data_IF_375915515327
#
_entry.id   IF_375915515327
#
_cell.length_a   1.000
_cell.length_b   1.000
_cell.length_c   1.000
_cell.angle_alpha   90.00
_cell.angle_beta   90.00
_cell.angle_gamma   90.00
#
_symmetry.space_group_name_H-M   'P 1'
#
loop_
_entity.id
_entity.type
_entity.pdbx_description
1 polymer ?
#
# COMPACT_ATOMS: atom_id res chain seq x y z
N UNK A 1 -30.30 0.04 11.07
CA UNK A 1 -30.43 0.58 9.89
C UNK A 1 -29.08 -0.28 9.16
N UNK A 2 -29.39 -0.94 7.69
CA UNK A 2 -28.03 -0.30 6.69
C UNK A 2 -28.10 1.05 6.35
N UNK A 3 -27.13 1.28 6.46
CA UNK A 3 -26.63 2.75 6.08
C UNK A 3 -26.79 2.68 3.90
N UNK A 4 -27.44 3.90 3.79
CA UNK A 4 -27.52 3.93 2.19
C UNK A 4 -26.08 3.48 1.20
N UNK A 5 -25.04 3.88 2.10
CA UNK A 5 -23.58 3.11 1.85
C UNK A 5 -23.59 2.30 1.88
N UNK A 6 -24.13 1.38 2.25
CA UNK A 6 -23.92 -0.58 2.39
C UNK A 6 -24.49 -1.08 1.00
N UNK A 7 -25.54 -0.77 0.24
CA UNK A 7 -25.69 -1.23 -1.09
C UNK A 7 -24.91 -1.18 -1.84
N UNK A 8 -24.76 0.67 -1.78
CA UNK A 8 -23.30 1.11 -3.03
C UNK A 8 -22.39 0.40 -2.97
N UNK A 9 -21.59 0.08 -1.76
CA UNK A 9 -20.26 -0.23 -1.84
C UNK A 9 -20.37 -1.91 -2.13
N UNK A 10 -21.99 -2.95 -1.62
CA UNK A 10 -22.21 -4.14 -2.41
C UNK A 10 -22.22 -4.18 -3.76
N UNK A 11 -22.56 -3.01 -4.32
CA UNK A 11 -22.71 -3.09 -5.67
C UNK A 11 -21.18 -2.69 -6.74
N UNK A 12 -20.11 -1.79 -5.82
CA UNK A 12 -19.05 -1.48 -6.43
C UNK A 12 -18.48 -2.78 -6.16
N UNK A 13 -18.07 -3.45 -5.12
CA UNK A 13 -17.09 -4.29 -4.68
C UNK A 13 -18.09 -5.84 -5.62
N UNK A 14 -19.15 -5.78 -5.77
CA UNK A 14 -19.76 -6.83 -6.88
C UNK A 14 -19.18 -6.16 -8.29
N UNK A 15 -19.07 -5.39 -8.61
CA UNK A 15 -18.75 -5.17 -10.15
C UNK A 15 -17.07 -4.85 -10.23
N UNK A 16 -16.20 -4.90 -9.07
CA UNK A 16 -14.72 -5.39 -8.93
C UNK A 16 -14.55 -7.24 -9.07
N UNK A 17 -15.63 -7.38 -8.09
CA UNK A 17 -15.12 -8.95 -8.30
C UNK A 17 -16.00 -9.50 -9.61
N UNK A 18 -16.85 -9.60 -10.42
CA UNK A 18 -17.08 -9.46 -11.29
C UNK A 18 -16.04 -9.25 -12.46
N UNK A 19 -15.36 -8.42 -12.41
CA UNK A 19 -14.75 -7.85 -13.28
C UNK A 19 -13.35 -8.69 -13.32
N UNK A 20 -12.79 -9.22 -12.06
CA UNK A 20 -12.16 -9.79 -11.83
C UNK A 20 -12.43 -11.51 -12.25
N UNK A 21 -13.29 -11.87 -11.97
CA UNK A 21 -13.95 -13.04 -12.94
C UNK A 21 -13.84 -12.92 -14.17
N UNK A 22 -13.63 -12.03 -14.65
CA UNK A 22 -13.74 -12.11 -16.64
C UNK A 22 -12.57 -11.79 -17.20
N UNK A 23 -10.99 -10.71 -16.32
CA UNK A 23 -9.56 -10.80 -16.33
C UNK A 23 -9.11 -12.57 -15.89
N UNK A 24 -9.63 -12.73 -14.71
CA UNK A 24 -8.96 -14.20 -14.49
C UNK A 24 -7.57 -14.03 -13.27
N UNK A 25 -7.11 -15.27 -12.38
CA UNK A 25 -6.34 -14.44 -11.54
C UNK A 25 -4.97 -14.34 -12.14
N UNK A 26 -4.56 -15.04 -12.91
CA UNK A 26 -3.44 -14.86 -13.60
C UNK A 26 -3.15 -13.87 -14.10
N UNK A 27 -4.04 -12.99 -15.01
CA UNK A 27 -4.27 -11.53 -15.54
C UNK A 27 -3.86 -10.80 -14.72
N UNK A 28 -4.96 -10.96 -13.35
CA UNK A 28 -4.60 -10.25 -12.38
C UNK A 28 -3.37 -10.03 -11.42
N UNK A 29 -3.10 -11.35 -11.08
CA UNK A 29 -1.81 -11.12 -10.24
C UNK A 29 -0.25 -10.55 -11.11
N UNK A 30 -0.37 -11.40 -12.45
CA UNK A 30 1.37 -10.82 -13.27
C UNK A 30 0.98 -9.03 -13.06
N UNK A 31 -0.37 -8.44 -13.92
CA UNK A 31 -0.76 -7.09 -13.76
C UNK A 31 -0.29 -6.37 -12.47
N UNK A 32 -0.58 -6.33 -11.50
CA UNK A 32 0.33 -6.65 -10.23
C UNK A 32 1.02 -6.52 -9.80
N UNK A 33 1.78 -7.79 -10.21
CA UNK A 33 3.64 -7.84 -10.06
C UNK A 33 4.09 -6.71 -10.96
N UNK A 34 3.27 -7.18 -12.27
CA UNK A 34 4.50 -6.02 -13.39
C UNK A 34 4.20 -4.73 -12.80
N UNK A 35 3.04 -3.91 -12.28
CA UNK A 35 2.90 -2.46 -11.52
C UNK A 35 4.23 -2.47 -10.12
N UNK A 36 4.06 -3.53 -9.61
CA UNK A 36 5.15 -3.44 -8.30
C UNK A 36 6.39 -3.46 -8.77
N UNK A 37 6.88 -4.30 -9.29
CA UNK A 37 8.06 -4.39 -10.29
C UNK A 37 8.61 -3.54 -11.10
N UNK A 38 7.77 -3.05 -11.83
CA UNK A 38 7.74 -2.16 -12.97
C UNK A 38 8.19 -1.10 -12.24
N UNK A 39 7.70 -0.54 -10.93
CA UNK A 39 7.74 0.90 -10.18
C UNK A 39 8.89 0.60 -9.75
N UNK A 40 9.71 -0.79 -9.12
CA UNK A 40 10.43 -0.68 -8.22
C UNK A 40 11.87 -0.93 -9.12
N UNK A 41 11.62 -0.97 -10.33
CA UNK A 41 13.14 -0.95 -11.45
C UNK A 41 12.88 0.40 -11.98
N UNK A 42 12.06 0.70 -12.67
CA UNK A 42 11.68 2.40 -12.91
C UNK A 42 12.64 2.86 -11.96
N UNK A 43 11.76 2.99 -10.12
CA UNK A 43 12.65 4.09 -9.29
C UNK A 43 14.14 3.79 -9.66
N UNK A 44 14.56 2.66 -9.43
CA UNK A 44 15.89 2.34 -9.19
C UNK A 44 17.03 2.40 -10.65
N UNK A 45 16.18 2.56 -11.36
CA UNK A 45 17.28 2.32 -12.93
C UNK A 45 16.93 3.86 -13.91
N UNK A 46 16.19 4.74 -13.67
CA UNK A 46 15.63 6.24 -13.87
C UNK A 46 16.97 6.80 -14.26
N UNK A 47 17.86 6.94 -13.22
CA UNK A 47 19.09 7.69 -13.47
C UNK A 47 20.04 7.16 -14.09
N UNK A 48 20.63 6.18 -13.97
CA UNK A 48 21.98 5.37 -14.63
C UNK A 48 21.19 5.10 -16.10
N UNK A 49 20.20 5.41 -16.07
CA UNK A 49 19.35 4.70 -18.05
C UNK A 49 19.45 6.20 -18.47
N UNK A 50 18.88 7.35 -17.71
CA UNK A 50 18.52 8.68 -18.11
C UNK A 50 20.19 9.20 -18.33
N UNK A 51 21.29 8.61 -17.84
CA UNK A 51 22.69 9.05 -17.88
C UNK A 51 23.34 9.06 -19.41
N UNK A 52 22.81 7.84 -20.13
CA UNK A 52 23.19 7.35 -21.24
C UNK A 52 22.73 8.04 -22.41
N UNK A 53 21.04 8.40 -21.86
CA UNK A 53 20.57 9.46 -22.87
C UNK A 53 21.15 10.59 -23.28
N UNK A 54 22.01 11.26 -22.15
CA UNK A 54 22.20 12.52 -21.40
C UNK A 54 23.09 13.49 -22.57
N UNK A 55 24.00 12.54 -23.12
CA UNK A 55 24.82 13.06 -24.03
C UNK A 55 23.77 13.10 -25.73
N UNK A 56 22.97 12.59 -25.61
CA UNK A 56 22.15 12.63 -27.42
C UNK A 56 21.27 13.62 -27.41
N UNK A 57 20.70 14.00 -26.25
CA UNK A 57 19.02 15.19 -25.80
C UNK A 57 19.85 15.88 -25.27
N UNK A 58 19.63 17.18 -25.80
CA UNK A 58 19.68 18.74 -25.24
C UNK A 58 18.35 18.68 -24.06
N UNK A 59 18.29 17.75 -23.53
CA UNK A 59 17.38 18.12 -22.42
C UNK A 59 17.72 18.05 -20.87
N UNK A 60 16.25 18.50 -19.97
CA UNK A 60 17.52 18.55 -18.67
C UNK A 60 17.32 17.26 -17.82
N UNK A 61 18.09 17.08 -17.38
CA UNK A 61 18.34 15.50 -16.28
C UNK A 61 16.95 15.19 -15.80
N UNK A 62 16.07 16.27 -15.45
CA UNK A 62 14.73 16.14 -14.47
C UNK A 62 13.83 15.70 -15.68
N UNK A 63 13.68 15.68 -16.58
CA UNK A 63 12.97 15.43 -18.16
C UNK A 63 13.49 13.79 -18.57
N UNK A 64 14.84 14.01 -18.37
CA UNK A 64 15.07 12.58 -18.76
C UNK A 64 14.67 11.46 -18.07
N UNK A 65 15.18 11.61 -17.04
CA UNK A 65 14.61 10.81 -15.85
C UNK A 65 13.03 10.62 -15.62
N UNK A 66 12.46 11.50 -15.74
CA UNK A 66 11.12 11.25 -15.81
C UNK A 66 10.25 10.42 -17.45
N UNK A 67 11.26 10.88 -18.14
CA UNK A 67 10.67 9.74 -19.62
C UNK A 67 11.35 8.84 -19.40
N UNK A 68 12.61 8.16 -18.98
CA UNK A 68 13.01 7.00 -18.46
C UNK A 68 12.12 6.06 -17.31
N UNK A 69 11.88 6.60 -16.41
CA UNK A 69 11.01 6.08 -15.63
C UNK A 69 9.52 5.26 -16.23
N UNK A 70 9.05 6.19 -16.94
CA UNK A 70 8.05 6.36 -17.42
C UNK A 70 8.34 4.90 -18.81
N UNK A 71 9.33 5.11 -19.47
CA UNK A 71 9.36 4.17 -20.41
C UNK A 71 9.68 2.49 -19.53
N UNK A 72 10.60 2.56 -18.91
CA UNK A 72 10.93 1.79 -17.79
C UNK A 72 9.77 0.96 -17.06
N UNK A 73 8.88 1.45 -16.62
CA UNK A 73 7.68 1.30 -15.86
C UNK A 73 6.32 0.46 -17.32
N UNK A 74 6.74 1.13 -18.07
CA UNK A 74 5.59 0.74 -19.02
C UNK A 74 6.29 -0.46 -19.75
N UNK A 75 7.40 -0.32 -19.81
CA UNK A 75 7.91 -1.75 -20.49
C UNK A 75 7.44 -2.64 -20.00
N UNK A 76 8.04 -2.90 -18.40
CA UNK A 76 8.20 -3.87 -17.98
C UNK A 76 6.69 -4.21 -17.15
N UNK A 77 5.71 -3.24 -16.79
CA UNK A 77 4.34 -3.60 -17.06
C UNK A 77 4.02 -3.98 -17.83
N UNK A 78 4.19 -4.02 -19.02
CA UNK A 78 3.58 -4.76 -20.25
C UNK A 78 4.15 -6.20 -20.71
N UNK A 79 5.30 -6.19 -20.23
CA UNK A 79 6.01 -7.62 -20.07
C UNK A 79 4.97 -8.79 -19.22
N UNK A 80 4.98 -8.11 -18.19
CA UNK A 80 4.31 -9.02 -17.16
C UNK A 80 2.78 -9.08 -17.62
N UNK A 81 2.44 -8.36 -17.99
CA UNK A 81 0.98 -7.82 -18.68
C UNK A 81 0.83 -9.04 -19.69
N UNK A 82 1.46 -9.12 -20.28
CA UNK A 82 1.24 -9.65 -21.83
C UNK A 82 1.55 -11.24 -21.29
N UNK A 83 2.71 -11.53 -19.99
CA UNK A 83 2.88 -12.96 -19.98
C UNK A 83 1.85 -13.34 -19.17
N UNK A 84 0.74 -12.49 -18.24
CA UNK A 84 -0.33 -12.73 -17.65
C UNK A 84 -1.68 -13.50 -18.23
N UNK A 85 -1.28 -12.53 -19.10
CA UNK A 85 -2.80 -12.97 -20.69
C UNK A 85 -2.31 -14.37 -21.27
N UNK A 86 -0.89 -14.80 -21.60
CA UNK A 86 -1.02 -15.99 -21.95
C UNK A 86 -0.69 -17.02 -21.72
N UNK A 87 -0.68 -16.57 -19.61
CA UNK A 87 -1.31 -17.95 -18.91
C UNK A 87 -2.28 -18.05 -18.80
N UNK A 88 -2.99 -16.96 -18.84
CA UNK A 88 -4.37 -17.08 -18.79
C UNK A 88 -4.82 -17.86 -19.73
N UNK A 89 -4.37 -17.33 -21.10
CA UNK A 89 -4.75 -18.57 -22.34
C UNK A 89 -4.74 -19.84 -22.29
N UNK A 90 -3.35 -20.09 -21.72
CA UNK A 90 -3.21 -21.72 -21.22
C UNK A 90 -3.57 -22.29 -20.40
N UNK A 91 -4.46 -21.74 -18.82
CA UNK A 91 -5.15 -21.82 -18.05
C UNK A 91 -6.71 -22.16 -18.84
N UNK A 92 -7.10 -21.87 -19.69
CA UNK A 92 -8.26 -21.95 -20.80
C UNK A 92 -8.10 -23.37 -21.27
N UNK A 93 -6.60 -24.15 -21.82
CA UNK A 93 -6.24 -25.62 -22.14
C UNK A 93 -6.90 -26.12 -21.61
N UNK A 94 -5.98 -26.21 -20.38
CA UNK A 94 -5.98 -26.89 -18.99
C UNK A 94 -6.96 -27.58 -18.03
N UNK A 95 -7.87 -26.42 -18.46
CA UNK A 95 -9.45 -27.23 -17.98
C UNK A 95 -9.68 -26.63 -16.92
N UNK A 96 -7.92 -25.64 -16.41
CA UNK A 96 -8.33 -25.18 -14.97
C UNK A 96 -8.53 -23.84 -14.90
N UNK A 97 -9.17 -23.09 -16.19
CA UNK A 97 -9.93 -22.20 -16.35
C UNK A 97 -11.23 -22.38 -15.21
N UNK A 98 -11.68 -22.58 -14.12
CA UNK A 98 -12.64 -22.53 -12.60
C UNK A 98 -11.95 -22.30 -11.90
N UNK A 99 -10.74 -22.45 -11.27
CA UNK A 99 -9.56 -22.33 -10.83
C UNK A 99 -9.08 -20.32 -11.13
N UNK A 100 -8.73 -20.74 -12.65
CA UNK A 100 -8.20 -19.03 -12.45
C UNK A 100 -9.54 -18.06 -12.67
N UNK A 101 -10.74 -18.24 -12.70
CA UNK A 101 -11.72 -17.51 -12.34
C UNK A 101 -12.39 -17.26 -11.27
N UNK A 102 -12.26 -18.20 -10.53
CA UNK A 102 -12.28 -18.02 -8.84
C UNK A 102 -11.38 -16.98 -8.21
N UNK A 103 -9.90 -17.24 -8.48
CA UNK A 103 -8.82 -16.84 -8.40
C UNK A 103 -9.09 -15.11 -8.32
N UNK A 104 -9.55 -15.01 -9.50
CA UNK A 104 -10.20 -13.77 -10.23
C UNK A 104 -10.75 -12.78 -9.36
N UNK A 105 -12.11 -13.79 -8.81
CA UNK A 105 -13.12 -13.19 -8.21
C UNK A 105 -12.17 -12.43 -6.87
N UNK A 106 -11.03 -13.68 -6.41
CA UNK A 106 -10.70 -12.86 -4.83
C UNK A 106 -10.15 -12.30 -4.89
N UNK A 107 -8.69 -11.86 -6.52
CA UNK A 107 -8.23 -10.37 -6.33
C UNK A 107 -8.75 -9.33 -6.72
N UNK A 108 -10.18 -9.81 -7.53
CA UNK A 108 -11.12 -8.72 -7.77
C UNK A 108 -11.24 -7.90 -7.09
N UNK A 109 -12.24 -8.36 -5.93
CA UNK A 109 -12.73 -8.06 -4.72
C UNK A 109 -12.07 -7.53 -3.92
N UNK A 110 -10.43 -8.02 -3.83
CA UNK A 110 -9.48 -7.71 -2.69
C UNK A 110 -9.15 -5.93 -3.28
N UNK A 111 -9.03 -5.75 -4.31
CA UNK A 111 -8.75 -4.60 -5.33
C UNK A 111 -9.55 -3.85 -5.17
N UNK A 112 -11.08 -4.63 -5.36
CA UNK A 112 -12.10 -3.32 -5.28
C UNK A 112 -12.60 -2.93 -3.52
N UNK A 113 -12.32 -3.92 -3.00
CA UNK A 113 -11.84 -3.09 -1.39
C UNK A 113 -10.90 -2.30 -1.07
N UNK A 114 -10.17 -2.45 -1.44
CA UNK A 114 -8.49 -1.26 -1.47
C UNK A 114 -9.29 0.06 -2.19
N UNK A 115 -9.61 0.17 -3.02
CA UNK A 115 -10.28 0.99 -3.63
C UNK A 115 -11.65 1.88 -3.25
N UNK A 116 -12.08 0.99 -2.41
CA UNK A 116 -13.74 1.36 -2.17
C UNK A 116 -12.93 2.36 -0.76
N UNK A 117 -11.78 1.55 0.16
CA UNK A 117 -11.22 1.72 1.39
C UNK A 117 -10.75 3.23 1.14
N UNK A 118 -10.14 3.27 -0.08
CA UNK A 118 -9.37 5.10 0.07
C UNK A 118 -10.15 5.69 -0.58
N UNK A 119 -11.36 5.79 -1.08
CA UNK A 119 -12.75 6.41 -1.41
C UNK A 119 -12.91 6.78 -0.45
N UNK A 120 -13.37 6.15 0.46
CA UNK A 120 -13.66 6.26 2.15
C UNK A 120 -13.11 6.95 2.83
N UNK A 121 -11.92 6.66 2.46
CA UNK A 121 -10.86 7.41 3.56
C UNK A 121 -10.77 9.45 3.05
N UNK A 122 -10.64 8.91 2.00
CA UNK A 122 -10.64 10.41 1.00
C UNK A 122 -12.07 11.26 1.49
N UNK A 123 -13.45 10.59 1.74
CA UNK A 123 -14.39 11.17 1.75
C UNK A 123 -14.51 11.29 3.58
N UNK A 124 -14.12 10.72 4.76
CA UNK A 124 -13.98 11.33 5.71
C UNK A 124 -12.81 11.96 6.20
N UNK A 125 -11.71 12.31 5.26
CA UNK A 125 -10.73 13.27 5.69
C UNK A 125 -11.24 14.74 4.97
N UNK A 126 -12.14 14.60 3.99
CA UNK A 126 -12.88 15.51 3.62
C UNK A 126 -13.52 16.43 4.41
N UNK A 127 -12.82 18.16 4.99
CA UNK A 127 -13.87 19.06 5.84
C UNK A 127 -15.00 19.10 5.61
N UNK A 128 -15.42 18.44 4.13
CA UNK A 128 -16.84 19.23 3.63
C UNK A 128 -18.15 18.27 4.47
N UNK A 129 -18.05 17.08 5.20
CA UNK A 129 -19.47 16.54 5.57
C UNK A 129 -19.69 17.37 6.48
N UNK A 130 -21.20 17.54 6.29
CA UNK A 130 -22.31 18.16 8.10
C UNK A 130 -21.98 17.08 8.83
N UNK A 131 -22.62 17.31 9.85
CA UNK A 131 -22.09 16.82 11.18
C UNK A 131 -22.99 15.22 11.95
N UNK A 132 -24.68 15.70 10.70
CA UNK A 132 -25.11 14.49 10.34
C UNK A 132 -24.86 13.51 10.08
N UNK A 133 -23.67 12.78 9.09
CA UNK A 133 -22.98 12.13 8.70
C UNK A 133 -22.29 11.60 10.01
N UNK A 134 -21.42 12.06 10.52
CA UNK A 134 -20.43 11.43 11.80
C UNK A 134 -21.52 10.33 12.52
N UNK A 135 -22.92 11.09 12.92
CA UNK A 135 -23.08 9.78 14.02
C UNK A 135 -23.74 8.30 13.61
N UNK A 136 -23.71 7.96 11.57
CA UNK A 136 -23.98 6.85 11.14
C UNK A 136 -22.86 5.94 11.30
N UNK A 137 -21.56 6.60 11.64
CA UNK A 137 -20.22 5.84 11.73
C UNK A 137 -20.38 5.01 12.30
N UNK A 138 -20.77 5.54 14.06
CA UNK A 138 -20.79 4.96 15.03
C UNK A 138 -21.37 3.56 15.44
N UNK A 139 -22.71 3.56 14.29
CA UNK A 139 -23.24 1.97 14.44
C UNK A 139 -23.21 1.16 13.24
N UNK A 140 -21.70 0.67 12.72
CA UNK A 140 -21.24 0.26 11.49
C UNK A 140 -20.52 -0.76 12.34
N UNK A 141 -20.83 -2.28 11.85
CA UNK A 141 -20.63 -3.59 12.15
C UNK A 141 -19.16 -3.99 11.41
N UNK A 142 -18.63 -3.13 10.69
CA UNK A 142 -17.39 -3.51 9.89
C UNK A 142 -16.32 -2.22 10.14
N UNK A 143 -16.60 -1.42 11.14
CA UNK A 143 -15.67 -0.71 11.51
C UNK A 143 -14.71 -1.70 12.80
N UNK A 144 -14.86 -2.29 13.36
CA UNK A 144 -14.05 -3.29 14.06
C UNK A 144 -13.06 -4.26 13.23
N UNK A 145 -13.19 -5.02 12.10
CA UNK A 145 -12.12 -5.82 11.64
C UNK A 145 -11.18 -5.12 10.68
N UNK A 146 -11.38 -3.31 10.15
CA UNK A 146 -10.32 -2.50 9.38
C UNK A 146 -9.82 -1.79 10.86
N UNK A 147 -10.22 -1.71 11.93
CA UNK A 147 -9.16 -1.09 12.97
C UNK A 147 -8.36 -2.28 13.36
N UNK A 148 -8.37 -3.44 13.21
CA UNK A 148 -6.95 -4.84 13.70
C UNK A 148 -6.29 -4.48 12.35
N UNK A 149 -6.71 -4.20 11.27
CA UNK A 149 -5.21 -4.66 10.22
C UNK A 149 -4.63 -3.23 10.58
N UNK A 150 -5.52 -2.28 10.54
CA UNK A 150 -4.77 -0.73 11.00
C UNK A 150 -3.56 -0.83 12.45
N UNK A 151 -4.28 -1.29 13.17
CA UNK A 151 -3.54 -1.59 14.74
C UNK A 151 -1.61 -2.41 14.05
N UNK A 152 -2.03 -3.43 13.45
CA UNK A 152 -1.00 -4.09 13.19
C UNK A 152 0.06 -3.65 12.40
N UNK A 153 -0.97 -2.68 11.00
CA UNK A 153 0.34 -1.93 10.61
C UNK A 153 0.95 -0.81 11.36
N UNK A 154 0.54 0.00 12.27
CA UNK A 154 0.71 0.84 12.92
C UNK A 154 1.93 0.08 13.91
N UNK A 155 1.83 -1.39 14.68
CA UNK A 155 2.67 -1.91 15.03
C UNK A 155 4.07 -2.25 14.76
N UNK A 156 4.16 -2.49 12.97
CA UNK A 156 5.12 -2.62 12.41
C UNK A 156 5.66 -1.53 12.22
N UNK A 157 4.81 -0.39 11.86
CA UNK A 157 5.54 0.93 11.45
C UNK A 157 6.44 1.44 12.71
N UNK A 158 5.78 1.55 13.93
CA UNK A 158 6.73 2.12 15.07
C UNK A 158 7.79 1.17 15.42
N UNK A 159 7.85 0.04 15.12
CA UNK A 159 9.29 -0.43 15.70
C UNK A 159 10.31 -0.21 14.52
N UNK A 160 10.17 0.59 13.69
CA UNK A 160 11.27 1.36 12.58
C UNK A 160 11.69 2.20 12.57
N UNK A 161 10.68 3.35 13.39
CA UNK A 161 11.41 4.49 13.03
C UNK A 161 11.46 5.12 14.19
N UNK A 162 11.38 4.66 15.49
CA UNK A 162 12.16 5.51 16.67
C UNK A 162 13.70 4.97 17.13
N UNK A 163 14.46 5.41 16.84
CA UNK A 163 15.62 5.42 17.13
C UNK A 163 15.64 5.32 19.18
N UNK A 164 16.57 4.13 19.81
CA UNK A 164 16.46 4.15 20.87
C UNK A 164 17.07 5.81 21.38
N UNK A 165 16.34 6.77 21.76
CA UNK A 165 16.97 7.60 22.47
C UNK A 165 17.99 6.79 23.40
N UNK A 166 19.00 6.46 23.59
CA UNK A 166 20.19 6.12 24.62
C UNK A 166 20.52 7.53 25.47
N UNK A 167 19.72 7.95 26.64
CA UNK A 167 19.54 9.11 27.18
C UNK A 167 20.54 8.38 28.18
N UNK A 168 21.52 8.96 28.39
CA UNK A 168 22.62 8.10 29.15
C UNK A 168 21.92 8.28 30.92
N UNK A 169 21.83 6.93 31.10
CA UNK A 169 21.63 7.16 33.22
C UNK A 169 21.89 7.86 33.56
N UNK A 170 21.73 8.61 34.59
CA UNK A 170 21.65 9.98 35.32
C UNK A 170 22.16 8.36 36.52
N UNK A 171 23.59 8.29 36.91
CA UNK A 171 24.09 7.79 38.31
C UNK A 171 23.43 8.65 39.47
N UNK A 172 22.33 7.93 40.23
CA UNK A 172 22.12 8.56 41.22
C UNK A 172 22.63 8.19 42.71
N UNK A 173 23.95 7.76 42.29
CA UNK A 173 24.79 7.34 43.89
C UNK A 173 25.93 7.91 44.50
N UNK A 174 25.92 8.98 45.29
CA UNK A 174 26.31 9.15 46.03
C UNK A 174 26.00 10.24 46.74
N UNK A 175 25.13 10.52 48.04
CA UNK A 175 24.72 11.64 48.63
C UNK A 175 25.70 10.88 50.31
N UNK A 176 26.28 12.00 50.51
CA UNK A 176 27.17 11.71 51.90
C UNK A 176 26.42 11.88 53.05
N UNK A 177 26.29 10.43 53.70
CA UNK A 177 25.91 10.81 55.10
C UNK A 177 26.71 11.90 56.05
N UNK A 178 25.56 12.52 56.16
CA UNK A 178 26.07 13.77 57.49
C UNK A 178 26.52 12.44 58.78
N UNK A 179 27.60 12.95 59.56
CA UNK A 179 27.95 12.88 61.11
C UNK A 179 29.20 12.67 61.40
N UNK A 180 29.50 13.68 62.13
CA UNK A 180 30.67 13.31 63.21
C UNK A 180 32.14 13.92 63.25
N UNK A 181 32.16 15.14 63.74
CA UNK A 181 33.20 15.29 64.64
C UNK A 181 34.93 15.36 64.58
N UNK A 182 35.40 16.40 65.36
CA UNK A 182 36.32 16.16 65.88
C UNK A 182 37.60 16.75 64.92
N UNK A 183 37.80 17.79 65.37
CA UNK A 183 38.77 18.43 66.23
C UNK A 183 40.64 19.20 65.41
N UNK A 184 40.73 20.37 65.06
CA UNK A 184 42.06 20.76 66.23
C UNK A 184 43.34 20.80 64.87
N UNK A 185 43.47 21.82 64.45
CA UNK A 185 44.83 22.80 64.43
C UNK A 185 44.51 23.76 63.47
#
# INVERSE_FOLDING_TARGET
MLSIVDPILLVLLSLFALRGYFKGLFRESFSLLGLLIGFMVAVRYDEPVAALWADYWKASLIVLRAVTFIGLFFVIYFVFSLTGWLLHRSAKLLFLQGVNRVGGILLGAGKGAAVLALIVFFLASSPLIPQQTRRKIDQSYLVPPLHYIGAGLIRVGKTSILPRDDFPARDGSTVPSNGEGVGYF
#
